data_IF_959144301209
#
_entry.id   IF_959144301209
#
_cell.length_a   1.000
_cell.length_b   1.000
_cell.length_c   1.000
_cell.angle_alpha   90.00
_cell.angle_beta   90.00
_cell.angle_gamma   90.00
#
_symmetry.space_group_name_H-M   'P 1'
#
loop_
_entity.id
_entity.type
_entity.pdbx_description
1 polymer ?
#
# COMPACT_ATOMS: atom_id res chain seq x y z
N UNK A 1 -5.79 8.20 26.96
CA UNK A 1 -6.27 6.76 26.55
C UNK A 1 -5.48 5.78 25.43
N UNK A 2 -5.10 4.89 25.80
CA UNK A 2 -4.15 3.75 24.93
C UNK A 2 -4.81 3.50 23.86
N UNK A 3 -4.28 3.63 22.48
CA UNK A 3 -4.66 3.07 21.15
C UNK A 3 -5.31 2.16 21.13
N UNK A 4 -5.03 1.03 21.99
CA UNK A 4 -5.48 -0.28 22.16
C UNK A 4 -7.33 -0.28 23.07
N UNK A 5 -7.54 0.46 24.01
CA UNK A 5 -8.38 1.03 24.98
C UNK A 5 -9.27 1.69 24.25
N UNK A 6 -8.81 3.07 23.11
CA UNK A 6 -9.68 3.22 21.92
C UNK A 6 -10.12 2.36 20.99
N UNK A 7 -9.16 1.42 20.57
CA UNK A 7 -9.79 0.38 19.42
C UNK A 7 -10.95 -0.29 20.10
N UNK A 8 -11.02 -0.71 21.43
CA UNK A 8 -12.19 -1.81 21.89
C UNK A 8 -12.99 -1.11 22.54
N UNK A 9 -12.78 0.31 22.91
CA UNK A 9 -14.05 1.26 23.40
C UNK A 9 -14.50 2.00 22.10
N UNK A 10 -14.35 1.76 21.18
CA UNK A 10 -14.93 2.90 20.22
C UNK A 10 -15.58 1.85 18.64
N UNK A 11 -15.04 0.30 18.74
CA UNK A 11 -14.87 -0.64 17.54
C UNK A 11 -16.10 -1.92 18.05
N UNK A 12 -15.90 -1.80 19.47
CA UNK A 12 -16.53 -2.91 20.50
C UNK A 12 -16.15 -4.64 19.52
N UNK A 13 -14.89 -4.49 19.65
CA UNK A 13 -14.18 -5.72 18.96
C UNK A 13 -13.59 -6.43 20.13
N UNK A 14 -13.66 -7.42 19.83
CA UNK A 14 -12.96 -8.64 20.87
C UNK A 14 -11.70 -7.97 21.21
N UNK A 15 -10.73 -8.90 21.90
CA UNK A 15 -9.83 -8.30 22.76
C UNK A 15 -8.74 -8.55 21.00
N UNK A 16 -8.68 -9.77 20.66
CA UNK A 16 -7.99 -10.28 20.01
C UNK A 16 -7.77 -9.55 18.32
N UNK A 17 -9.05 -9.06 18.00
CA UNK A 17 -9.00 -7.98 17.17
C UNK A 17 -9.27 -6.93 17.66
N UNK A 18 -8.62 -6.08 18.37
CA UNK A 18 -8.59 -5.15 18.95
C UNK A 18 -6.97 -4.78 18.71
N UNK A 19 -6.27 -6.17 19.49
CA UNK A 19 -4.91 -6.09 19.46
C UNK A 19 -4.49 -6.22 18.00
N UNK A 20 -5.01 -6.75 17.08
CA UNK A 20 -4.76 -6.99 15.50
C UNK A 20 -4.66 -5.70 14.93
N UNK A 21 -5.72 -5.04 15.02
CA UNK A 21 -6.39 -3.57 14.60
C UNK A 21 -4.93 -2.53 15.11
N UNK A 22 -5.03 -2.53 16.21
CA UNK A 22 -3.94 -2.27 17.00
C UNK A 22 -2.48 -1.83 16.22
N UNK A 23 -1.93 -3.28 15.88
CA UNK A 23 -0.76 -3.87 15.61
C UNK A 23 -0.65 -2.79 14.30
N UNK A 24 -1.62 -3.28 13.13
CA UNK A 24 -2.09 -2.97 12.06
C UNK A 24 -1.96 -1.63 11.89
N UNK A 25 -2.31 -0.94 12.48
CA UNK A 25 -2.60 0.85 12.28
C UNK A 25 -0.66 1.15 12.45
N UNK A 26 -0.36 0.77 13.64
CA UNK A 26 1.01 0.99 14.42
C UNK A 26 2.04 0.80 13.09
N UNK A 27 2.37 -0.57 12.73
CA UNK A 27 2.85 -0.86 11.31
C UNK A 27 2.48 -0.31 10.11
N UNK A 28 1.10 0.11 9.70
CA UNK A 28 0.95 0.75 8.45
C UNK A 28 1.32 2.55 8.51
N UNK A 29 1.56 3.33 9.88
CA UNK A 29 1.70 4.30 10.38
C UNK A 29 3.53 4.53 10.01
N UNK A 30 4.00 3.13 10.74
CA UNK A 30 5.68 3.18 10.38
C UNK A 30 5.83 2.87 9.32
N UNK A 31 5.23 2.22 8.48
CA UNK A 31 5.92 2.35 6.83
C UNK A 31 5.32 3.57 5.99
N UNK A 32 4.34 4.42 6.39
CA UNK A 32 4.55 5.42 5.79
C UNK A 32 5.47 6.55 6.19
N UNK A 33 5.61 6.56 7.39
CA UNK A 33 6.60 7.62 7.95
C UNK A 33 7.54 7.31 7.36
N UNK A 34 8.62 5.71 6.77
CA UNK A 34 9.56 5.42 6.47
C UNK A 34 9.62 5.65 5.12
N UNK A 35 8.79 5.55 4.02
CA UNK A 35 8.86 5.37 2.55
C UNK A 35 8.06 5.96 2.10
N UNK A 36 6.62 6.82 2.68
CA UNK A 36 5.86 7.34 1.82
C UNK A 36 6.26 9.17 1.29
N UNK A 37 6.97 9.19 2.37
CA UNK A 37 7.67 10.96 2.07
C UNK A 37 9.11 11.45 1.71
N UNK A 38 9.56 10.14 0.79
CA UNK A 38 10.99 10.26 -0.03
C UNK A 38 11.10 11.44 -0.71
N UNK A 39 12.31 12.12 -0.28
CA UNK A 39 12.60 13.43 -0.62
C UNK A 39 12.26 13.95 -2.28
N UNK A 40 13.04 13.08 -3.08
CA UNK A 40 12.73 12.80 -4.46
C UNK A 40 11.49 12.43 -4.65
N UNK A 41 10.78 11.88 -4.17
CA UNK A 41 9.27 11.60 -4.52
C UNK A 41 8.44 12.03 -3.82
N UNK A 42 7.43 12.72 -4.56
CA UNK A 42 5.73 13.35 -4.15
C UNK A 42 4.93 12.33 -4.42
N UNK A 43 5.19 10.79 -3.62
CA UNK A 43 3.99 9.72 -4.02
C UNK A 43 2.68 9.79 -4.22
N UNK A 44 1.97 9.92 -5.30
CA UNK A 44 0.39 9.56 -5.56
C UNK A 44 0.04 8.31 -4.57
N UNK A 45 1.10 7.34 -4.67
CA UNK A 45 0.73 6.00 -3.68
C UNK A 45 2.12 5.32 -3.21
N UNK A 46 1.70 4.18 -2.41
CA UNK A 46 3.01 3.22 -2.14
C UNK A 46 2.18 2.00 -2.10
N UNK A 47 2.97 0.88 -2.54
CA UNK A 47 2.64 -0.18 -2.26
C UNK A 47 3.32 -1.27 -0.87
N UNK A 48 2.65 -2.07 -0.25
CA UNK A 48 3.59 -3.01 -0.13
C UNK A 48 2.83 -4.45 0.14
N UNK A 49 4.05 -5.31 -0.73
CA UNK A 49 3.37 -6.94 -0.81
C UNK A 49 4.40 -8.17 -0.56
N UNK A 50 4.00 -9.10 -0.27
CA UNK A 50 4.67 -10.45 0.16
C UNK A 50 4.91 -11.10 -1.63
N UNK A 51 3.42 -10.72 -2.55
CA UNK A 51 3.64 -11.25 -3.15
C UNK A 51 3.55 -10.88 -5.04
N UNK A 52 4.20 -9.53 -5.18
CA UNK A 52 3.64 -8.58 -6.53
C UNK A 52 4.76 -9.59 -7.08
N UNK A 53 4.01 -10.40 -8.55
CA UNK A 53 4.54 -11.51 -9.45
C UNK A 53 5.60 -10.60 -10.23
N UNK A 54 6.42 -10.82 -10.42
CA UNK A 54 7.27 -9.87 -11.25
C UNK A 54 8.73 -9.42 -10.56
N UNK A 55 8.89 -9.71 -9.17
CA UNK A 55 9.81 -9.05 -8.02
C UNK A 55 10.73 -10.17 -8.33
N UNK A 56 10.86 -11.30 -8.26
CA UNK A 56 11.35 -12.47 -8.47
C UNK A 56 12.45 -12.20 -9.94
N UNK A 57 12.15 -11.27 -10.63
CA UNK A 57 12.38 -11.06 -12.08
C UNK A 57 13.21 -9.77 -12.08
N UNK A 58 12.67 -8.93 -11.17
CA UNK A 58 13.78 -7.57 -10.74
C UNK A 58 15.12 -8.34 -9.88
N UNK A 59 14.83 -9.16 -9.66
CA UNK A 59 16.10 -9.66 -8.83
C UNK A 59 17.34 -10.29 -9.73
N UNK A 60 16.52 -10.76 -10.79
CA UNK A 60 17.72 -11.62 -11.84
C UNK A 60 17.66 -9.83 -12.68
N UNK A 61 17.36 -8.41 -12.52
CA UNK A 61 17.67 -7.72 -13.47
C UNK A 61 18.79 -7.00 -13.43
N UNK A 62 19.52 -6.97 -12.52
CA UNK A 62 20.62 -6.32 -12.25
C UNK A 62 21.79 -7.62 -12.67
N UNK A 63 21.54 -8.49 -13.02
CA UNK A 63 22.48 -9.63 -13.68
C UNK A 63 22.48 -9.61 -15.63
N UNK A 64 21.68 -8.51 -16.10
CA UNK A 64 21.10 -8.31 -17.26
C UNK A 64 22.10 -7.32 -18.06
N UNK A 65 22.78 -8.02 -19.47
CA UNK A 65 23.51 -6.87 -20.27
C UNK A 65 22.13 -5.96 -20.64
N UNK A 66 23.00 -4.52 -21.22
CA UNK A 66 22.02 -3.13 -21.62
C UNK A 66 20.65 -3.69 -22.24
N UNK A 67 20.85 -5.10 -23.54
CA UNK A 67 19.99 -4.84 -24.36
C UNK A 67 18.78 -6.03 -23.71
N UNK A 68 19.25 -6.35 -23.08
CA UNK A 68 18.32 -7.61 -22.38
C UNK A 68 17.78 -6.75 -21.09
N UNK A 69 17.89 -6.12 -20.54
CA UNK A 69 17.41 -4.85 -19.73
C UNK A 69 16.04 -4.12 -20.49
N UNK A 70 16.74 -3.61 -21.64
CA UNK A 70 15.69 -2.71 -22.51
C UNK A 70 14.64 -3.66 -22.39
N UNK A 71 14.43 -5.32 -23.26
CA UNK A 71 13.88 -5.89 -23.87
C UNK A 71 12.97 -6.68 -22.39
N UNK A 72 13.68 -6.40 -21.46
CA UNK A 72 13.14 -7.02 -19.92
C UNK A 72 11.91 -6.14 -19.61
N UNK A 73 12.52 -4.35 -19.46
CA UNK A 73 11.54 -3.47 -19.10
C UNK A 73 10.49 -3.28 -19.71
N UNK A 74 10.89 -3.53 -21.51
CA UNK A 74 9.21 -2.85 -22.65
C UNK A 74 8.42 -4.28 -22.20
N UNK A 75 8.74 -5.19 -21.96
CA UNK A 75 7.65 -6.67 -21.75
C UNK A 75 7.10 -6.53 -20.56
N UNK A 76 8.03 -6.09 -19.50
CA UNK A 76 7.13 -6.36 -17.80
C UNK A 76 6.91 -4.76 -16.86
N UNK A 77 7.21 -4.05 -17.59
CA UNK A 77 7.60 -2.75 -16.89
C UNK A 77 7.42 -1.34 -17.96
N UNK A 78 6.43 -1.36 -19.28
CA UNK A 78 6.36 -0.40 -19.81
C UNK A 78 4.87 -0.06 -19.05
N UNK A 79 5.31 0.94 -17.95
CA UNK A 79 5.43 2.39 -18.28
C UNK A 79 5.71 3.09 -16.91
N UNK A 80 7.02 2.73 -16.93
CA UNK A 80 7.86 3.25 -16.03
C UNK A 80 9.13 3.70 -15.84
N UNK A 81 9.18 5.30 -15.43
CA UNK A 81 10.57 6.03 -15.71
C UNK A 81 11.33 7.04 -13.97
N UNK A 82 12.49 7.19 -13.96
CA UNK A 82 13.23 7.69 -13.07
C UNK A 82 13.24 6.57 -11.80
N UNK A 83 13.75 4.81 -12.14
CA UNK A 83 13.02 3.97 -11.20
C UNK A 83 14.60 4.11 -10.21
N UNK A 84 14.55 4.23 -8.60
CA UNK A 84 15.48 4.41 -7.82
C UNK A 84 15.27 3.72 -6.41
N UNK A 85 16.22 2.72 -6.04
CA UNK A 85 15.84 1.90 -5.13
C UNK A 85 16.46 2.24 -3.30
N UNK A 86 15.64 2.69 -2.77
CA UNK A 86 15.88 2.78 -1.03
C UNK A 86 15.45 1.96 -0.20
N UNK A 87 16.73 1.40 1.17
CA UNK A 87 16.05 0.64 1.95
C UNK A 87 14.99 -0.64 1.25
N UNK A 88 15.44 -1.51 0.54
CA UNK A 88 14.53 -2.38 -0.11
C UNK A 88 13.09 -2.31 -0.84
N UNK A 89 12.77 -0.35 -0.81
CA UNK A 89 11.78 0.20 -1.80
C UNK A 89 11.97 0.37 -2.96
N UNK A 90 11.22 0.39 -4.18
CA UNK A 90 11.45 0.64 -5.13
C UNK A 90 10.46 1.96 -5.69
N UNK A 91 10.46 2.87 -6.22
CA UNK A 91 10.99 4.73 -6.15
C UNK A 91 10.37 4.54 -7.83
N UNK A 92 9.53 5.29 -8.27
CA UNK A 92 9.38 5.42 -9.67
C UNK A 92 8.31 5.97 -9.99
N UNK A 93 8.39 6.95 -11.20
CA UNK A 93 6.97 7.36 -11.98
C UNK A 93 6.54 6.92 -13.26
N UNK A 94 4.99 6.92 -13.27
CA UNK A 94 4.24 6.32 -14.20
C UNK A 94 5.07 7.42 -15.78
N UNK A 95 5.10 6.81 -16.87
CA UNK A 95 5.85 7.08 -18.06
C UNK A 95 4.41 7.38 -19.28
N UNK A 96 3.84 6.65 -18.87
CA UNK A 96 1.94 6.73 -19.71
C UNK A 96 1.37 6.68 -18.31
N UNK A 97 -0.05 6.85 -19.17
CA UNK A 97 -1.23 6.16 -17.97
C UNK A 97 -1.78 4.65 -18.15
N UNK A 98 -1.86 4.27 -17.14
CA UNK A 98 -2.15 2.94 -16.29
C UNK A 98 -3.53 2.35 -16.49
N UNK A 99 -4.16 1.81 -17.10
CA UNK A 99 -5.68 1.78 -17.11
C UNK A 99 -6.00 0.44 -16.29
N UNK A 100 -7.26 0.68 -16.57
CA UNK A 100 -8.32 -0.77 -15.48
C UNK A 100 -8.48 -1.17 -16.93
N UNK A 101 -9.32 -3.00 -16.58
CA UNK A 101 -9.41 -3.52 -17.69
C UNK A 101 -11.09 -2.71 -18.47
N UNK A 102 -11.65 -1.84 -18.06
CA UNK A 102 -13.14 -1.20 -18.51
C UNK A 102 -11.90 0.35 -19.08
N UNK A 103 -11.03 0.46 -19.41
CA UNK A 103 -10.02 1.77 -19.78
C UNK A 103 -10.23 2.83 -19.11
N UNK A 104 -10.62 2.85 -17.39
CA UNK A 104 -10.21 3.76 -16.88
C UNK A 104 -8.57 4.28 -16.13
N UNK A 105 -8.62 5.13 -16.52
CA UNK A 105 -6.69 5.54 -16.01
C UNK A 105 -7.07 5.38 -14.29
N UNK A 106 -6.20 4.77 -14.07
CA UNK A 106 -6.01 4.01 -12.10
C UNK A 106 -4.58 4.78 -12.17
N UNK A 107 -3.63 5.31 -13.00
CA UNK A 107 -2.55 6.05 -12.33
C UNK A 107 -2.27 6.69 -13.83
N UNK A 108 -2.64 8.03 -13.74
CA UNK A 108 -2.12 9.40 -14.94
C UNK A 108 -0.66 9.17 -15.17
N UNK A 109 -0.28 9.69 -15.88
CA UNK A 109 1.31 9.60 -16.33
C UNK A 109 1.97 11.01 -15.59
N UNK A 110 2.78 10.40 -15.05
CA UNK A 110 3.23 11.41 -13.88
C UNK A 110 3.04 11.28 -12.81
N UNK A 111 2.21 10.43 -12.78
CA UNK A 111 1.86 9.91 -11.06
C UNK A 111 3.48 8.86 -10.44
N UNK A 112 3.84 9.23 -9.06
CA UNK A 112 4.61 8.79 -8.67
C UNK A 112 4.79 7.50 -7.49
N UNK A 113 5.20 6.90 -8.11
CA UNK A 113 4.16 5.69 -7.29
C UNK A 113 5.91 5.11 -6.15
N UNK A 114 5.46 3.91 -5.24
CA UNK A 114 7.10 3.15 -4.92
C UNK A 114 6.07 1.69 -4.20
N UNK A 115 6.74 1.11 -4.08
CA UNK A 115 6.68 -0.12 -3.79
C UNK A 115 8.06 -1.14 -2.68
N UNK A 116 7.36 -1.70 -1.51
CA UNK A 116 7.75 -2.85 -0.88
C UNK A 116 7.22 -3.81 -0.79
N UNK A 117 8.65 -4.79 -1.28
CA UNK A 117 8.32 -6.15 -1.12
C UNK A 117 8.50 -6.90 0.17
N UNK A 118 7.50 -6.52 1.02
CA UNK A 118 7.55 -7.22 2.72
C UNK A 118 6.45 -7.32 2.93
N UNK A 119 6.09 -8.62 3.87
CA UNK A 119 5.18 -8.94 4.62
C UNK A 119 4.97 -7.98 5.54
N UNK A 120 3.77 -7.30 6.28
CA UNK A 120 3.73 -5.97 6.80
C UNK A 120 2.87 -6.23 7.91
N UNK A 121 2.07 -7.36 7.48
CA UNK A 121 1.41 -8.06 8.25
C UNK A 121 1.94 -8.60 9.88
N UNK A 122 1.49 -8.51 11.20
CA UNK A 122 2.11 -9.52 12.14
C UNK A 122 1.15 -10.88 11.83
N UNK A 123 2.81 -11.66 11.61
CA UNK A 123 2.33 -13.29 11.71
C UNK A 123 1.57 -13.67 12.54
N UNK A 124 0.32 -13.90 12.85
CA UNK A 124 -0.46 -14.08 13.72
C UNK A 124 -1.34 -15.81 13.60
N UNK A 125 -1.46 -16.71 14.21
CA UNK A 125 -2.11 -17.84 14.00
C UNK A 125 -3.49 -17.90 13.78
N UNK A 126 -4.19 -16.82 13.39
CA UNK A 126 -5.76 -16.44 12.81
C UNK A 126 -5.44 -14.95 12.14
N UNK A 127 -4.05 -14.74 11.43
CA UNK A 127 -4.63 -13.72 10.73
C UNK A 127 -5.15 -13.73 9.32
N UNK A 128 -5.52 -14.79 9.18
CA UNK A 128 -6.87 -14.77 7.80
C UNK A 128 -8.15 -14.80 8.44
N UNK A 129 -8.52 -15.06 9.64
CA UNK A 129 -9.88 -14.57 10.49
C UNK A 129 -9.91 -13.08 10.21
N UNK A 130 -9.16 -12.37 10.38
CA UNK A 130 -9.40 -10.79 10.41
C UNK A 130 -9.03 -10.06 9.03
N UNK A 131 -9.26 -10.52 7.90
CA UNK A 131 -8.91 -10.23 6.56
C UNK A 131 -10.63 -9.21 6.34
N UNK A 132 -11.71 -9.23 6.86
CA UNK A 132 -12.66 -8.56 6.55
C UNK A 132 -12.48 -7.16 7.40
N UNK A 133 -11.84 -7.31 8.28
CA UNK A 133 -11.52 -5.69 9.59
C UNK A 133 -10.82 -4.55 7.97
N UNK A 134 -9.89 -5.28 6.98
CA UNK A 134 -9.31 -4.33 6.73
C UNK A 134 -9.91 -4.37 5.02
N UNK A 135 -10.09 -5.88 4.41
CA UNK A 135 -10.63 -5.61 2.84
C UNK A 135 -12.25 -5.82 3.23
N UNK A 136 -13.34 -4.71 3.70
CA UNK A 136 -14.27 -4.72 4.04
C UNK A 136 -15.35 -5.03 2.70
N UNK A 137 -14.91 -4.45 1.68
CA UNK A 137 -15.40 -4.86 0.58
C UNK A 137 -15.29 -6.46 0.16
N UNK A 138 -14.47 -6.89 -0.11
CA UNK A 138 -14.07 -8.55 -0.67
C UNK A 138 -14.72 -9.83 0.07
N UNK A 139 -15.16 -9.09 1.92
CA UNK A 139 -15.38 -10.06 2.69
C UNK A 139 -16.83 -9.68 3.39
N UNK A 140 -17.71 -8.79 2.60
CA UNK A 140 -18.96 -8.44 3.36
C UNK A 140 -18.80 -7.74 5.01
N UNK A 141 -17.63 -6.90 5.53
CA UNK A 141 -17.40 -6.44 6.78
C UNK A 141 -17.88 -5.00 6.76
N UNK A 142 -18.11 -4.25 8.05
CA UNK A 142 -18.44 -3.52 8.33
C UNK A 142 -16.89 -2.04 7.83
N UNK A 143 -17.22 -1.01 7.42
CA UNK A 143 -15.82 -0.30 6.78
C UNK A 143 -15.53 0.57 8.15
N UNK A 144 -16.41 0.61 9.68
CA UNK A 144 -15.92 0.98 10.89
C UNK A 144 -14.56 0.53 11.29
N UNK A 145 -13.84 -0.46 10.83
CA UNK A 145 -12.21 -0.63 11.50
C UNK A 145 -11.63 -0.01 9.91
N UNK A 146 -11.47 0.17 8.79
CA UNK A 146 -10.98 0.77 8.31
C UNK A 146 -10.90 2.12 8.18
N UNK A 147 -11.89 2.65 8.29
CA UNK A 147 -12.33 4.18 8.58
C UNK A 147 -11.59 4.89 9.92
N UNK A 148 -11.56 3.98 10.68
CA UNK A 148 -10.64 4.28 12.00
C UNK A 148 -9.33 3.96 12.07
N UNK A 149 -9.06 3.28 10.78
CA UNK A 149 -7.46 3.06 10.64
C UNK A 149 -6.84 4.46 9.78
N UNK A 150 -7.81 4.64 8.54
CA UNK A 150 -7.71 5.85 7.98
C UNK A 150 -8.16 7.27 8.80
N UNK A 151 -8.51 7.17 9.89
CA UNK A 151 -8.71 8.60 10.92
C UNK A 151 -7.44 8.79 11.34
N UNK A 152 -6.73 7.68 11.66
CA UNK A 152 -5.69 7.05 12.68
C UNK A 152 -4.48 7.81 11.99
N UNK A 153 -4.26 7.20 10.50
CA UNK A 153 -3.39 7.30 9.58
C UNK A 153 -3.08 8.99 9.51
N UNK A 154 -4.20 9.58 9.11
CA UNK A 154 -4.35 11.30 8.59
C UNK A 154 -4.37 11.78 10.01
N UNK A 155 -4.59 11.24 11.47
CA UNK A 155 -4.13 12.16 12.39
C UNK A 155 -2.46 12.36 12.78
N UNK A 156 -1.93 11.37 12.43
CA UNK A 156 -0.51 10.99 12.36
C UNK A 156 0.43 11.79 11.35
N UNK A 157 -0.20 11.79 10.36
CA UNK A 157 0.41 12.92 9.38
C UNK A 157 -0.81 13.92 8.60
N UNK A 158 -0.67 14.74 9.59
CA UNK A 158 -1.70 16.28 9.12
C UNK A 158 -1.12 16.75 7.89
N UNK A 159 -1.86 17.46 7.53
CA UNK A 159 -1.61 17.71 6.21
C UNK A 159 -1.69 17.14 4.79
N UNK A 160 -1.86 15.59 4.54
CA UNK A 160 -1.77 14.82 4.07
C UNK A 160 -3.37 14.01 3.89
N UNK A 161 -3.52 13.51 2.45
CA UNK A 161 -5.14 13.11 2.28
C UNK A 161 -4.82 11.87 2.10
N UNK A 162 -4.54 10.68 3.32
CA UNK A 162 -3.75 9.71 3.20
C UNK A 162 -5.29 8.42 3.46
N UNK A 163 -5.05 7.32 2.16
CA UNK A 163 -5.56 5.92 2.16
C UNK A 163 -5.01 4.60 2.56
N UNK A 164 -5.86 3.95 3.26
CA UNK A 164 -5.12 2.94 3.19
C UNK A 164 -6.17 1.59 2.89
N UNK A 165 -6.13 0.39 1.72
CA UNK A 165 -6.77 -0.05 1.41
C UNK A 165 -5.54 -1.67 1.36
N UNK A 166 -6.72 -2.15 1.91
CA UNK A 166 -5.62 -3.83 2.01
C UNK A 166 -6.68 -4.61 1.13
N UNK A 167 -5.69 -5.78 0.04
CA UNK A 167 -6.38 -6.67 -0.64
C UNK A 167 -6.27 -8.07 -0.28
N UNK A 168 -7.16 -8.76 0.33
CA UNK A 168 -6.59 -10.05 0.72
C UNK A 168 -5.54 -10.11 1.81
N UNK A 169 -4.90 -9.53 2.65
CA UNK A 169 -3.65 -8.97 2.66
C UNK A 169 -2.45 -9.68 2.54
N UNK A 170 -2.32 -9.99 0.85
CA UNK A 170 -1.45 -10.01 -0.15
C UNK A 170 -0.93 -8.94 -0.10
N UNK A 171 -1.46 -7.97 0.21
CA UNK A 171 -0.58 -6.41 -0.03
C UNK A 171 -1.63 -5.49 0.28
N UNK A 172 -1.47 -4.49 0.87
CA UNK A 172 -1.42 -3.15 1.38
C UNK A 172 -1.38 -1.56 0.45
N UNK A 173 -2.11 -1.11 0.01
CA UNK A 173 -1.32 -0.07 -0.94
C UNK A 173 -2.21 1.33 -0.05
N UNK A 174 -1.22 2.51 0.14
CA UNK A 174 -1.38 3.33 0.67
C UNK A 174 -1.63 4.52 -0.21
N UNK A 175 -2.68 5.52 -0.71
CA UNK A 175 -2.82 6.17 -1.39
C UNK A 175 -2.38 7.64 -0.64
N UNK A 176 -2.60 8.92 -1.61
CA UNK A 176 -2.89 10.08 -1.71
C UNK A 176 -3.67 10.92 -2.29
N UNK A 177 -4.61 10.56 -1.44
CA UNK A 177 -6.42 11.05 -2.32
C UNK A 177 -6.22 12.56 -3.10
N UNK A 178 -5.38 13.51 -2.81
CA UNK A 178 -5.10 15.05 -3.01
C UNK A 178 -4.50 14.71 -4.94
N UNK A 179 -3.81 13.28 -5.10
CA UNK A 179 -3.65 13.06 -6.54
C UNK A 179 -4.56 12.45 -7.14
N UNK A 180 -4.77 11.36 -6.30
CA UNK A 180 -5.70 9.85 -6.87
C UNK A 180 -6.56 10.00 -6.03
N UNK A 181 -7.94 11.08 -6.13
CA UNK A 181 -8.98 10.87 -5.30
C UNK A 181 -10.02 9.80 -5.65
N UNK A 182 -10.26 8.95 -7.05
CA UNK A 182 -11.04 7.87 -6.98
C UNK A 182 -10.40 6.56 -6.63
N UNK A 183 -9.12 6.94 -5.86
CA UNK A 183 -8.86 5.51 -5.00
C UNK A 183 -9.93 4.85 -3.96
N UNK A 184 -10.05 5.77 -3.29
CA UNK A 184 -10.98 5.65 -2.22
C UNK A 184 -12.21 4.72 -2.42
N UNK A 185 -12.41 3.73 -2.20
CA UNK A 185 -13.11 2.84 -2.25
C UNK A 185 -13.95 2.38 -1.02
N UNK A 186 -15.10 1.59 -1.35
CA UNK A 186 -16.53 1.52 -0.33
C UNK A 186 -17.53 0.38 -0.53
#
# INVERSE_FOLDING_TARGET
MDLLEEISNKLHLPYNESRYVYHMTTQIIKVVRKYFFYDKFKLGYFTCSSLLTGWDKYANYRLLSDGQEKQFMSKFFEPFENIVEYDGAVYYRHASDFYDNGGNSIYPKGTQGATLHKFMFPHTDYSHSYRGLLDPDNYSYSHDVLDFVNRKLNMAFPGNNLWVVCFDFDYVSIYNLDTLSHMKRY
#
